data_IF_739518441929
#
_entry.id   IF_739518441929
#
_cell.length_a   1.000
_cell.length_b   1.000
_cell.length_c   1.000
_cell.angle_alpha   90.00
_cell.angle_beta   90.00
_cell.angle_gamma   90.00
#
_symmetry.space_group_name_H-M   'P 1'
#
loop_
_entity.id
_entity.type
_entity.pdbx_description
1 polymer ?
#
# COMPACT_ATOMS: atom_id res chain seq x y z
N UNK A 1 -22.95 -50.80 -54.02
CA UNK A 1 -23.01 -49.88 -55.10
C UNK A 1 -22.64 -48.83 -54.88
N UNK A 2 -21.50 -48.69 -55.82
CA UNK A 2 -20.74 -47.30 -56.34
C UNK A 2 -21.59 -46.05 -55.37
N UNK A 3 -20.52 -45.13 -54.45
CA UNK A 3 -19.72 -43.99 -54.74
C UNK A 3 -20.03 -42.75 -55.73
N UNK A 4 -19.90 -41.40 -54.66
CA UNK A 4 -19.32 -39.62 -54.88
C UNK A 4 -19.60 -39.53 -53.85
N UNK A 5 -18.44 -39.29 -53.31
CA UNK A 5 -17.72 -38.02 -52.94
C UNK A 5 -18.65 -36.14 -52.97
N UNK A 6 -18.24 -35.42 -52.13
CA UNK A 6 -18.28 -34.22 -51.60
C UNK A 6 -17.05 -33.66 -50.46
N UNK A 7 -15.98 -33.28 -51.07
CA UNK A 7 -15.28 -32.75 -50.16
C UNK A 7 -15.04 -31.30 -50.22
N UNK A 8 -14.48 -30.66 -49.29
CA UNK A 8 -14.64 -29.83 -49.14
C UNK A 8 -15.37 -28.54 -48.15
N UNK A 9 -15.54 -28.11 -47.41
CA UNK A 9 -14.72 -26.55 -46.77
C UNK A 9 -13.92 -26.68 -45.17
N UNK A 10 -13.70 -27.11 -44.90
CA UNK A 10 -12.54 -26.92 -43.89
C UNK A 10 -12.17 -24.69 -44.04
N UNK A 11 -13.11 -24.15 -43.17
CA UNK A 11 -13.14 -22.94 -43.06
C UNK A 11 -12.27 -22.57 -41.70
N UNK A 12 -11.14 -22.63 -41.81
CA UNK A 12 -10.07 -21.45 -40.70
C UNK A 12 -10.90 -21.04 -39.80
N UNK A 13 -11.14 -21.35 -38.56
CA UNK A 13 -11.21 -20.59 -37.26
C UNK A 13 -9.62 -19.21 -37.00
N UNK A 14 -10.04 -18.51 -37.83
CA UNK A 14 -8.65 -17.55 -37.35
C UNK A 14 -9.17 -16.78 -35.89
N UNK A 15 -7.90 -17.72 -34.65
CA UNK A 15 -7.52 -17.43 -33.55
C UNK A 15 -7.60 -16.05 -33.28
N UNK A 16 -8.57 -15.25 -33.16
CA UNK A 16 -8.26 -13.56 -32.71
C UNK A 16 -7.80 -13.57 -31.38
N UNK A 17 -6.79 -13.49 -31.51
CA UNK A 17 -6.20 -13.32 -30.17
C UNK A 17 -6.40 -12.14 -29.70
N UNK A 18 -7.52 -11.94 -29.00
CA UNK A 18 -8.45 -10.90 -28.16
C UNK A 18 -7.16 -10.14 -27.19
N UNK A 19 -6.30 -9.11 -27.61
CA UNK A 19 -5.73 -8.43 -26.91
C UNK A 19 -6.50 -7.68 -25.68
N UNK A 20 -6.70 -8.42 -24.40
CA UNK A 20 -7.29 -8.18 -23.24
C UNK A 20 -6.76 -6.70 -22.69
N UNK A 21 -7.46 -5.45 -23.40
CA UNK A 21 -7.09 -4.55 -22.72
C UNK A 21 -7.59 -4.14 -21.11
N UNK A 22 -6.75 -4.21 -20.73
CA UNK A 22 -7.02 -4.00 -19.20
C UNK A 22 -7.23 -2.85 -19.14
N UNK A 23 -8.69 -2.03 -19.26
CA UNK A 23 -9.06 -1.02 -19.10
C UNK A 23 -8.90 -0.81 -17.54
N UNK A 24 -7.99 0.09 -17.21
CA UNK A 24 -8.15 0.49 -15.86
C UNK A 24 -9.17 0.33 -15.25
N UNK A 25 -9.10 -0.43 -14.11
CA UNK A 25 -10.69 -1.06 -13.47
C UNK A 25 -11.34 0.32 -12.87
N UNK A 26 -12.69 0.21 -12.11
CA UNK A 26 -13.67 1.30 -12.17
C UNK A 26 -12.93 2.04 -10.83
N UNK A 27 -11.87 1.12 -10.09
CA UNK A 27 -11.15 1.92 -8.37
C UNK A 27 -9.73 2.47 -9.11
N UNK A 28 -9.09 2.36 -9.87
CA UNK A 28 -7.49 2.57 -10.22
C UNK A 28 -8.27 4.35 -10.25
N UNK A 29 -9.60 4.33 -11.26
CA UNK A 29 -9.70 5.33 -11.63
C UNK A 29 -10.15 6.55 -10.84
N UNK A 30 -10.84 6.04 -9.87
CA UNK A 30 -11.24 6.43 -8.38
C UNK A 30 -10.17 6.87 -7.74
N UNK A 31 -9.15 6.30 -7.37
CA UNK A 31 -8.09 6.73 -6.78
C UNK A 31 -7.15 7.80 -7.32
N UNK A 32 -7.40 7.87 -8.52
CA UNK A 32 -6.65 9.01 -9.55
C UNK A 32 -7.46 10.29 -8.94
N UNK A 33 -8.87 10.05 -9.74
CA UNK A 33 -9.81 11.49 -9.05
C UNK A 33 -9.48 11.94 -7.37
N UNK A 34 -9.31 10.80 -6.76
CA UNK A 34 -8.87 11.36 -5.46
C UNK A 34 -8.19 12.52 -5.01
N UNK A 35 -6.67 11.33 -5.87
CA UNK A 35 -5.52 12.44 -5.70
C UNK A 35 -5.42 13.63 -6.45
N UNK A 36 -5.96 13.32 -7.46
CA UNK A 36 -6.43 15.37 -7.93
C UNK A 36 -7.00 16.46 -7.08
N UNK A 37 -8.06 15.54 -6.53
CA UNK A 37 -9.19 15.88 -5.19
C UNK A 37 -8.50 16.72 -4.44
N UNK A 38 -7.68 15.86 -3.80
CA UNK A 38 -6.65 16.24 -2.65
C UNK A 38 -4.94 17.44 -2.95
N UNK A 39 -5.05 17.30 -4.15
CA UNK A 39 -4.14 18.43 -4.62
C UNK A 39 -4.88 19.57 -4.72
N UNK A 40 -6.42 19.55 -5.17
CA UNK A 40 -6.74 21.19 -5.45
C UNK A 40 -7.31 20.98 -3.85
N UNK A 41 -7.10 20.79 -3.45
CA UNK A 41 -7.36 20.86 -1.36
C UNK A 41 -8.89 20.50 -1.35
N UNK A 42 -9.57 19.78 -2.28
CA UNK A 42 -11.14 19.27 -2.32
C UNK A 42 -11.03 18.16 -1.36
N UNK A 43 -10.64 18.25 -0.39
CA UNK A 43 -10.50 17.26 0.48
C UNK A 43 -11.87 16.51 1.08
N UNK A 44 -12.64 16.97 1.15
CA UNK A 44 -13.98 16.47 1.43
C UNK A 44 -14.42 15.45 0.83
N UNK A 45 -14.50 16.10 -0.63
CA UNK A 45 -14.70 14.89 -1.91
C UNK A 45 -13.57 14.18 -1.99
N UNK A 46 -12.38 14.61 -1.90
CA UNK A 46 -11.36 13.42 -2.19
C UNK A 46 -11.74 12.21 -0.96
N UNK A 47 -11.84 12.73 0.21
CA UNK A 47 -12.80 11.31 1.33
C UNK A 47 -13.80 10.92 1.04
N UNK A 48 -14.99 11.71 0.39
CA UNK A 48 -15.69 10.60 -0.27
C UNK A 48 -15.61 10.04 -1.85
N UNK A 49 -14.42 10.09 -2.55
CA UNK A 49 -14.19 9.52 -3.25
C UNK A 49 -13.21 8.08 -2.74
N UNK A 50 -12.14 8.27 -1.98
CA UNK A 50 -11.78 7.40 -1.27
C UNK A 50 -12.78 6.23 -0.31
N UNK A 51 -13.97 6.99 0.13
CA UNK A 51 -14.35 5.10 0.98
C UNK A 51 -14.62 4.60 0.53
N UNK A 52 -15.37 4.04 -0.22
CA UNK A 52 -15.77 2.84 -0.68
C UNK A 52 -14.57 1.96 -0.90
N UNK A 53 -13.55 2.52 -1.53
CA UNK A 53 -11.93 1.64 -1.74
C UNK A 53 -11.18 1.44 -0.69
N UNK A 54 -11.30 2.06 0.10
CA UNK A 54 -10.79 1.65 1.57
C UNK A 54 -11.67 1.24 2.25
N UNK A 55 -13.23 1.10 2.28
CA UNK A 55 -13.22 0.08 3.37
C UNK A 55 -13.81 -1.04 2.61
N UNK A 56 -13.59 -1.48 1.17
CA UNK A 56 -13.27 -2.67 0.42
C UNK A 56 -11.81 -3.11 0.64
N UNK A 57 -10.82 -2.55 1.89
CA UNK A 57 -9.74 -2.69 1.85
C UNK A 57 -8.71 -2.16 0.77
N UNK A 58 -8.42 -1.16 0.03
CA UNK A 58 -7.43 -1.63 -1.09
C UNK A 58 -6.72 -0.38 0.14
N UNK A 59 -5.66 -0.40 -0.17
CA UNK A 59 -4.48 -0.31 0.71
C UNK A 59 -3.88 1.03 0.11
N UNK A 60 -3.71 1.48 -1.01
CA UNK A 60 -3.42 2.47 -1.20
C UNK A 60 -4.73 3.83 -0.44
N UNK A 61 -6.33 3.41 -1.15
CA UNK A 61 -7.22 4.28 -0.76
C UNK A 61 -7.00 4.34 1.72
N UNK A 62 -6.42 3.38 1.71
CA UNK A 62 -6.39 2.91 3.30
C UNK A 62 -5.52 3.94 3.76
N UNK A 63 -4.35 4.04 2.86
CA UNK A 63 -3.49 5.15 3.00
C UNK A 63 -4.04 6.89 2.78
N UNK A 64 -4.44 6.68 2.14
CA UNK A 64 -4.35 8.50 1.81
C UNK A 64 -6.02 8.40 2.83
N UNK A 65 -6.24 7.67 3.85
CA UNK A 65 -7.48 8.14 4.13
C UNK A 65 -6.11 8.42 6.02
N UNK A 66 -5.60 7.61 5.49
CA UNK A 66 -4.37 7.71 7.24
C UNK A 66 -4.19 9.10 6.88
N UNK A 67 -3.38 9.37 6.12
CA UNK A 67 -2.66 10.89 5.38
C UNK A 67 -4.09 12.00 6.19
N UNK A 68 -4.61 11.48 5.33
CA UNK A 68 -6.01 12.69 5.95
C UNK A 68 -6.56 12.75 6.94
N UNK A 69 -6.34 11.92 8.09
CA UNK A 69 -6.53 11.75 10.07
C UNK A 69 -4.94 12.22 10.45
N UNK A 70 -4.59 11.80 9.41
CA UNK A 70 -2.89 12.52 10.53
C UNK A 70 -2.26 14.34 10.23
N UNK A 71 -2.91 14.82 9.42
CA UNK A 71 -2.92 15.78 8.68
C UNK A 71 -3.82 16.79 8.68
N UNK A 72 -5.19 16.82 9.27
CA UNK A 72 -6.65 16.74 10.07
C UNK A 72 -7.25 17.55 8.05
N UNK A 73 -6.85 16.89 7.27
CA UNK A 73 -7.31 17.16 5.52
C UNK A 73 -8.86 16.99 5.41
N UNK A 74 -9.65 17.89 5.37
CA UNK A 74 -11.20 17.46 5.72
C UNK A 74 -11.77 16.73 6.58
N UNK A 75 -10.94 16.57 7.56
CA UNK A 75 -11.41 15.74 8.89
C UNK A 75 -10.89 16.39 10.19
N UNK A 76 -11.03 15.97 11.00
CA UNK A 76 -10.19 16.60 12.38
C UNK A 76 -8.94 15.88 12.56
N UNK A 77 -8.13 16.20 13.04
CA UNK A 77 -7.03 15.85 13.26
C UNK A 77 -7.17 14.54 14.10
N UNK A 78 -6.65 13.37 13.89
CA UNK A 78 -7.14 12.19 15.06
C UNK A 78 -5.30 10.67 14.38
N UNK A 79 -4.52 11.18 15.75
CA UNK A 79 -3.59 10.27 15.24
C UNK A 79 -3.54 9.10 15.39
N UNK A 80 -4.26 8.72 16.28
CA UNK A 80 -5.25 7.11 16.88
C UNK A 80 -5.86 6.83 15.44
N UNK A 81 -6.81 7.54 14.86
CA UNK A 81 -7.15 6.98 13.45
C UNK A 81 -6.50 6.98 12.78
N UNK A 82 -5.34 7.86 12.52
CA UNK A 82 -4.61 7.47 11.46
C UNK A 82 -3.48 6.95 11.47
N UNK A 83 -3.23 6.13 12.73
CA UNK A 83 -2.54 5.25 12.89
C UNK A 83 -2.81 4.03 12.76
N UNK A 84 -4.26 3.48 13.43
CA UNK A 84 -5.32 2.57 12.19
C UNK A 84 -5.45 2.23 11.54
N UNK A 85 -5.70 3.48 10.28
CA UNK A 85 -5.49 3.32 8.66
C UNK A 85 -3.91 2.75 7.99
N UNK A 86 -3.31 3.26 8.20
CA UNK A 86 -1.88 3.36 8.24
C UNK A 86 -1.37 1.80 8.46
N UNK A 87 -2.07 1.59 9.43
CA UNK A 87 -1.16 0.16 10.04
C UNK A 87 -1.97 -1.20 9.13
N UNK A 88 -3.55 -0.63 8.53
CA UNK A 88 -4.20 -1.52 7.86
C UNK A 88 -3.97 -1.68 6.61
N UNK A 89 -3.42 -0.80 5.56
CA UNK A 89 -2.45 -0.30 4.53
C UNK A 89 -1.29 -1.24 5.10
N UNK A 90 -0.44 -1.34 5.76
CA UNK A 90 0.91 -1.54 5.93
C UNK A 90 0.67 -2.68 6.06
N UNK A 91 -0.08 -3.43 6.97
CA UNK A 91 0.02 -4.86 7.01
C UNK A 91 -0.95 -5.54 5.40
N UNK A 92 -0.71 -4.96 4.25
CA UNK A 92 -0.95 -5.33 3.23
C UNK A 92 0.34 -5.14 2.29
N UNK A 93 1.35 -4.48 2.79
CA UNK A 93 2.34 -4.87 2.34
C UNK A 93 2.27 -2.98 1.39
N UNK A 94 1.78 -2.49 1.68
CA UNK A 94 1.76 -0.87 0.98
C UNK A 94 2.95 -0.10 1.36
N UNK A 95 3.84 0.26 1.11
CA UNK A 95 5.54 0.86 1.42
C UNK A 95 5.12 2.44 1.88
N UNK A 96 4.67 2.98 1.38
CA UNK A 96 4.37 4.33 1.86
C UNK A 96 3.66 4.32 2.93
N UNK A 97 2.20 3.35 3.35
CA UNK A 97 2.11 3.75 4.62
C UNK A 97 2.73 2.56 6.31
N UNK A 98 3.74 1.83 5.70
CA UNK A 98 4.94 1.10 6.56
C UNK A 98 5.17 1.70 6.91
N UNK A 99 6.12 3.51 5.89
CA UNK A 99 6.41 4.57 6.03
C UNK A 99 6.00 5.18 7.10
N UNK A 100 4.70 5.49 6.88
CA UNK A 100 3.62 6.21 7.70
C UNK A 100 3.89 5.79 9.04
N UNK A 101 3.67 4.32 9.80
CA UNK A 101 3.63 3.69 10.85
C UNK A 101 4.76 3.97 10.98
N UNK A 102 6.17 3.37 10.33
CA UNK A 102 7.57 3.65 10.66
C UNK A 102 7.31 4.99 11.73
N UNK A 103 7.21 5.95 10.97
CA UNK A 103 7.25 7.73 11.60
C UNK A 103 6.38 8.11 13.14
N UNK A 104 5.32 7.60 12.58
CA UNK A 104 4.90 7.19 14.52
C UNK A 104 5.45 6.91 15.61
N UNK A 105 5.73 5.19 14.83
CA UNK A 105 6.93 4.73 16.47
C UNK A 105 8.03 5.75 16.37
N UNK A 106 8.64 6.26 15.44
CA UNK A 106 9.78 7.35 15.69
C UNK A 106 8.91 8.30 16.46
N UNK A 107 8.39 9.08 16.07
CA UNK A 107 8.09 10.40 17.23
C UNK A 107 7.47 9.51 18.02
N UNK A 108 6.34 8.74 18.36
CA UNK A 108 5.50 8.60 19.15
C UNK A 108 4.15 8.94 18.98
N UNK A 109 3.70 9.18 18.05
CA UNK A 109 2.56 10.29 17.88
C UNK A 109 1.27 9.38 18.28
N UNK A 110 0.71 10.10 19.16
CA UNK A 110 -0.93 9.09 19.51
C UNK A 110 -0.31 7.67 20.12
N UNK A 111 0.67 7.93 20.76
CA UNK A 111 1.45 6.67 21.54
C UNK A 111 2.29 7.33 22.94
N UNK A 112 2.19 6.87 24.01
CA UNK A 112 2.69 7.00 25.68
C UNK A 112 4.20 7.32 25.50
N UNK A 113 5.11 6.17 24.29
CA UNK A 113 6.25 7.29 23.97
C UNK A 113 6.55 6.70 22.53
N UNK A 114 8.09 7.05 21.89
CA UNK A 114 8.63 6.51 21.30
C UNK A 114 9.04 5.02 21.00
N UNK A 115 9.52 4.10 19.70
CA UNK A 115 9.57 2.79 19.98
C UNK A 115 10.87 2.56 18.68
N UNK A 116 11.60 3.10 18.91
CA UNK A 116 12.84 3.15 17.54
C UNK A 116 12.70 1.39 16.80
N UNK A 117 12.33 0.39 18.04
CA UNK A 117 12.96 -1.04 17.62
C UNK A 117 11.65 -1.12 16.28
N UNK A 118 10.44 -0.79 16.82
CA UNK A 118 9.18 -0.84 15.92
C UNK A 118 9.40 0.28 14.22
N UNK A 119 9.65 1.28 15.14
CA UNK A 119 10.32 2.23 13.65
C UNK A 119 11.55 1.57 12.38
N UNK A 120 12.41 1.27 13.31
CA UNK A 120 13.32 0.71 12.27
C UNK A 120 12.50 -0.40 11.38
N UNK A 121 11.94 -1.51 12.25
CA UNK A 121 11.51 -2.61 11.51
C UNK A 121 10.37 -2.01 10.37
N UNK A 122 9.41 -1.23 10.91
CA UNK A 122 8.99 -0.73 9.73
C UNK A 122 9.45 -0.31 8.36
N UNK A 123 10.66 0.45 8.69
CA UNK A 123 11.25 1.62 7.92
C UNK A 123 12.06 0.47 6.90
N UNK A 124 12.43 -0.79 7.41
CA UNK A 124 12.78 -1.68 6.60
C UNK A 124 12.23 -2.68 6.03
N UNK A 125 10.87 -3.42 6.40
CA UNK A 125 9.81 -3.58 5.36
C UNK A 125 9.48 -2.60 4.28
N UNK A 126 9.52 -1.47 4.49
CA UNK A 126 8.72 -0.53 3.85
C UNK A 126 9.95 -0.47 2.49
N UNK A 127 11.60 -0.52 3.03
CA UNK A 127 12.59 -0.09 2.19
C UNK A 127 12.91 -1.64 0.91
N UNK A 128 12.07 -2.97 1.72
CA UNK A 128 11.70 -3.90 1.31
C UNK A 128 10.58 -4.31 -0.20
N UNK A 129 10.02 -2.81 0.39
CA UNK A 129 8.88 -2.71 -0.18
C UNK A 129 8.97 -2.04 -1.62
N UNK A 130 10.12 -1.65 -1.74
CA UNK A 130 10.52 -0.60 -2.81
C UNK A 130 10.63 1.08 -2.27
N UNK A 131 10.16 1.42 -1.29
CA UNK A 131 9.87 3.17 -0.74
C UNK A 131 11.45 3.44 -0.61
N UNK A 132 11.92 4.49 -1.77
CA UNK A 132 13.34 4.83 -1.57
C UNK A 132 13.73 5.71 -0.19
N UNK A 133 12.61 6.77 0.41
CA UNK A 133 12.31 7.34 1.19
C UNK A 133 12.76 6.63 2.46
N UNK A 134 12.41 5.51 2.62
CA UNK A 134 12.21 4.23 3.41
C UNK A 134 13.89 4.13 3.94
N UNK A 135 14.52 3.87 2.80
CA UNK A 135 15.54 3.34 3.05
C UNK A 135 16.82 4.20 3.90
N UNK A 136 16.45 6.00 3.62
CA UNK A 136 17.57 6.73 4.20
C UNK A 136 17.09 6.72 5.46
N UNK A 137 15.42 6.63 5.64
CA UNK A 137 14.75 6.45 7.10
C UNK A 137 15.29 5.59 8.12
N UNK A 138 15.37 4.32 7.80
CA UNK A 138 15.75 3.25 8.55
C UNK A 138 17.41 3.41 8.60
N UNK A 139 18.22 3.97 7.75
CA UNK A 139 19.57 4.22 8.16
C UNK A 139 19.81 5.78 9.12
N UNK A 140 18.98 6.22 9.24
CA UNK A 140 18.91 7.38 10.08
C UNK A 140 18.52 6.81 11.54
N UNK A 141 17.59 6.11 11.39
CA UNK A 141 17.01 5.16 12.97
C UNK A 141 17.59 4.42 13.47
N UNK A 142 18.58 3.83 12.71
CA UNK A 142 19.36 2.61 13.38
C UNK A 142 20.97 3.23 14.38
N UNK A 143 21.37 4.41 13.57
CA UNK A 143 21.92 5.32 14.46
C UNK A 143 21.79 5.36 15.85
N UNK A 144 20.61 5.64 16.30
CA UNK A 144 20.29 6.33 17.40
C UNK A 144 20.10 5.05 18.37
N UNK A 145 19.94 3.71 17.65
CA UNK A 145 19.39 2.77 18.86
C UNK A 145 20.98 2.21 19.49
N UNK A 146 20.15 1.01 20.60
CA UNK A 146 21.26 0.16 21.15
C UNK A 146 21.59 -1.15 20.24
N UNK A 147 22.55 -2.01 20.63
CA UNK A 147 22.50 -2.73 19.98
C UNK A 147 21.41 -3.96 20.33
N UNK A 148 21.04 -3.95 21.03
CA UNK A 148 19.88 -4.71 21.86
C UNK A 148 18.29 -4.25 21.26
N UNK A 149 18.09 -3.37 20.76
CA UNK A 149 16.95 -2.76 20.15
C UNK A 149 17.54 -3.22 18.19
N UNK A 150 18.34 -3.32 17.78
CA UNK A 150 18.59 -3.33 16.42
C UNK A 150 18.90 -5.02 16.74
N UNK A 151 19.04 -5.94 17.54
CA UNK A 151 18.78 -7.34 17.62
C UNK A 151 17.07 -7.77 17.82
N UNK A 152 16.76 -6.87 18.73
CA UNK A 152 14.97 -7.19 18.89
C UNK A 152 14.31 -6.99 17.22
N UNK A 153 14.97 -5.63 16.39
CA UNK A 153 14.44 -5.70 15.46
C UNK A 153 14.30 -6.27 14.47
N UNK A 154 15.34 -6.91 14.10
CA UNK A 154 15.96 -8.30 13.39
C UNK A 154 15.52 -9.24 13.27
N UNK A 155 14.70 -9.49 14.60
CA UNK A 155 13.99 -10.93 15.08
C UNK A 155 12.32 -10.86 14.39
N UNK A 156 12.36 -9.06 14.33
CA UNK A 156 10.75 -9.06 14.21
C UNK A 156 10.40 -8.67 12.63
N UNK A 157 11.66 -8.40 12.01
CA UNK A 157 11.88 -8.14 10.98
C UNK A 157 11.70 -9.43 9.75
N UNK A 158 12.21 -10.44 10.57
CA UNK A 158 12.27 -11.63 9.71
C UNK A 158 11.10 -12.69 9.82
N UNK A 159 10.18 -12.08 10.91
CA UNK A 159 8.95 -12.73 11.38
C UNK A 159 8.34 -11.71 10.56
N UNK A 160 8.06 -10.96 10.14
CA UNK A 160 7.10 -10.12 9.31
C UNK A 160 7.14 -9.86 7.94
N UNK A 161 8.53 -10.13 7.23
CA UNK A 161 8.87 -9.86 5.77
C UNK A 161 8.48 -11.33 5.32
N UNK A 162 8.50 -12.47 6.32
CA UNK A 162 7.84 -13.87 5.66
C UNK A 162 6.54 -13.47 4.92
N UNK A 163 5.92 -13.01 5.80
CA UNK A 163 4.22 -12.52 5.33
C UNK A 163 3.76 -11.76 4.47
N UNK A 164 4.48 -10.46 4.17
CA UNK A 164 4.04 -9.81 3.65
C UNK A 164 4.98 -9.37 2.65
N UNK A 165 6.07 -10.13 2.22
CA UNK A 165 7.10 -10.20 1.30
C UNK A 165 7.47 -11.61 1.09
N UNK A 166 6.50 -12.65 0.67
CA UNK A 166 7.28 -14.14 0.49
C UNK A 166 8.02 -14.18 -0.68
N UNK A 167 8.09 -13.40 -1.47
CA UNK A 167 8.99 -13.84 -2.86
C UNK A 167 10.32 -12.45 -2.95
N UNK A 168 10.68 -12.07 -2.23
CA UNK A 168 11.41 -10.72 -2.22
C UNK A 168 12.75 -10.79 -0.75
#
# INVERSE_FOLDING_TARGET
MYRTKQVFKRMGQVLALQTALISAGPALAELEIARDLMEAGKFEQARHALWPAARSGNAEAEELIGVMYAMGLGVEQDFERAFDWYLRSAMKGHPGAQSGVAWYYELGLGMPAPDLTRAYMWYVLSAIGNDPDAMISQEEVVKKMTKEQIEKAHVLIDDYRVWLYPFR
#
